data_IF_463138832372
#
_entry.id   IF_463138832372
#
_cell.length_a   1.000
_cell.length_b   1.000
_cell.length_c   1.000
_cell.angle_alpha   90.00
_cell.angle_beta   90.00
_cell.angle_gamma   90.00
#
_symmetry.space_group_name_H-M   'P 1'
#
loop_
_entity.id
_entity.type
_entity.pdbx_description
1 polymer ?
#
# COMPACT_ATOMS: atom_id res chain seq x y z
N UNK A 1 -10.57 11.17 -8.59
CA UNK A 1 -10.42 10.23 -8.51
C UNK A 1 -10.06 9.26 -9.75
N UNK A 2 -9.66 8.24 -10.55
CA UNK A 2 -10.14 7.61 -11.45
C UNK A 2 -9.88 5.97 -11.18
N UNK A 3 -10.83 5.27 -11.63
CA UNK A 3 -10.71 3.99 -11.71
C UNK A 3 -11.12 3.14 -13.05
N UNK A 4 -10.63 3.05 -13.78
CA UNK A 4 -11.53 3.14 -15.28
C UNK A 4 -11.38 1.53 -15.47
N UNK A 5 -12.80 1.24 -16.05
CA UNK A 5 -13.55 -0.41 -16.43
C UNK A 5 -12.72 -0.93 -17.28
N UNK A 6 -12.15 -0.49 -18.52
CA UNK A 6 -11.37 -1.42 -19.48
C UNK A 6 -10.21 -0.47 -19.74
N UNK A 7 -9.47 -1.30 -20.40
CA UNK A 7 -7.72 -1.17 -20.10
C UNK A 7 -7.41 -1.90 -21.61
N UNK A 8 -6.40 -1.03 -22.25
CA UNK A 8 -5.85 -1.11 -23.59
C UNK A 8 -4.21 -1.22 -23.40
N UNK A 9 -3.39 -1.66 -24.21
CA UNK A 9 -1.84 -1.96 -24.60
C UNK A 9 -2.01 -0.90 -25.77
N UNK A 10 -1.30 -0.33 -26.67
CA UNK A 10 -1.08 0.89 -27.54
C UNK A 10 0.63 0.36 -28.04
N UNK A 11 1.24 -0.26 -29.11
CA UNK A 11 2.21 0.08 -29.56
C UNK A 11 2.96 0.25 -30.50
N UNK A 12 3.52 0.87 -31.42
CA UNK A 12 4.25 1.56 -32.21
C UNK A 12 5.96 0.75 -32.01
N UNK A 13 5.96 0.87 -33.45
CA UNK A 13 7.42 0.25 -33.60
C UNK A 13 7.74 0.73 -35.12
N UNK A 14 8.82 1.60 -35.46
CA UNK A 14 9.31 2.35 -36.42
C UNK A 14 10.63 2.98 -36.26
N UNK A 15 11.46 3.13 -37.25
CA UNK A 15 12.86 3.41 -37.16
C UNK A 15 12.64 5.14 -37.53
N UNK A 16 13.50 5.35 -36.01
CA UNK A 16 13.59 6.93 -36.67
C UNK A 16 15.41 7.39 -36.37
N UNK A 17 16.43 8.20 -37.23
CA UNK A 17 17.79 8.13 -37.91
C UNK A 17 18.75 6.63 -37.52
N UNK A 18 18.06 5.84 -37.97
CA UNK A 18 18.30 4.56 -38.42
C UNK A 18 18.33 3.82 -37.54
N UNK A 19 17.80 3.75 -36.31
CA UNK A 19 17.61 3.11 -35.12
C UNK A 19 15.80 2.64 -34.73
N UNK A 20 15.67 1.51 -34.45
CA UNK A 20 14.83 0.87 -33.98
C UNK A 20 14.08 1.44 -33.14
N UNK A 21 13.23 2.12 -32.67
CA UNK A 21 12.05 2.80 -31.62
C UNK A 21 11.08 2.00 -31.49
N UNK A 22 10.47 1.57 -30.02
CA UNK A 22 9.41 0.88 -29.60
C UNK A 22 8.69 1.45 -28.66
N UNK A 23 7.43 1.61 -28.53
CA UNK A 23 6.99 2.73 -27.76
C UNK A 23 5.82 1.92 -27.21
N UNK A 24 5.09 2.14 -25.78
CA UNK A 24 4.19 1.29 -25.55
C UNK A 24 3.74 2.28 -24.49
N UNK A 25 1.97 2.47 -24.25
CA UNK A 25 1.27 2.96 -23.73
C UNK A 25 -0.06 2.32 -23.18
N UNK A 26 -0.13 2.75 -21.91
CA UNK A 26 -1.88 2.18 -21.64
C UNK A 26 -2.91 2.89 -22.01
N UNK A 27 -3.97 2.81 -22.02
CA UNK A 27 -5.42 3.66 -22.40
C UNK A 27 -6.13 2.96 -21.30
N UNK A 28 -7.33 3.83 -21.55
CA UNK A 28 -8.21 2.91 -20.27
C UNK A 28 -9.46 4.03 -20.62
N UNK A 29 -10.19 3.80 -19.99
CA UNK A 29 -11.83 4.14 -20.61
C UNK A 29 -13.01 3.28 -19.26
N UNK A 30 -14.19 4.18 -19.43
CA UNK A 30 -14.98 3.54 -18.69
C UNK A 30 -15.94 3.34 -19.57
N UNK A 31 -16.20 3.43 -20.72
CA UNK A 31 -17.60 3.37 -21.74
C UNK A 31 -17.22 1.86 -22.45
N UNK A 32 -15.98 1.70 -23.11
CA UNK A 32 -15.64 0.81 -23.81
C UNK A 32 -14.46 -0.03 -24.29
N UNK A 33 -13.95 -1.46 -24.23
CA UNK A 33 -12.90 -1.89 -24.45
C UNK A 33 -12.32 -0.71 -25.39
N UNK A 34 -12.87 -0.31 -26.86
CA UNK A 34 -12.44 0.22 -28.30
C UNK A 34 -11.90 1.53 -27.81
N UNK A 35 -12.97 2.43 -27.16
CA UNK A 35 -12.53 3.41 -26.74
C UNK A 35 -11.41 3.47 -26.01
N UNK A 36 -11.24 2.34 -24.52
CA UNK A 36 -9.55 2.11 -24.03
C UNK A 36 -8.74 2.00 -25.32
N UNK A 37 -8.65 1.28 -26.25
CA UNK A 37 -7.65 1.19 -27.22
C UNK A 37 -7.35 2.43 -27.88
N UNK A 38 -8.52 3.32 -28.69
CA UNK A 38 -8.07 4.47 -28.82
C UNK A 38 -7.62 5.67 -28.33
N UNK A 39 -7.87 5.52 -26.64
CA UNK A 39 -6.75 6.07 -25.74
C UNK A 39 -4.84 5.31 -25.70
N UNK A 40 -5.09 4.39 -25.60
CA UNK A 40 -3.99 3.75 -25.77
C UNK A 40 -3.05 4.00 -27.29
N UNK A 41 -3.74 4.36 -28.35
CA UNK A 41 -3.33 4.08 -29.15
C UNK A 41 -2.75 5.82 -29.54
N UNK A 42 -3.62 7.09 -29.41
CA UNK A 42 -3.24 8.19 -29.03
C UNK A 42 -2.58 8.71 -28.48
N UNK A 43 -2.07 8.46 -26.71
CA UNK A 43 -0.96 8.21 -26.17
C UNK A 43 0.39 7.60 -26.50
N UNK A 44 0.13 6.31 -27.39
CA UNK A 44 1.61 6.00 -27.99
C UNK A 44 2.07 6.90 -28.98
N UNK A 45 1.15 7.22 -29.64
CA UNK A 45 1.35 8.11 -30.75
C UNK A 45 2.14 9.62 -30.55
N UNK A 46 1.59 9.92 -29.79
CA UNK A 46 2.16 11.29 -28.83
C UNK A 46 3.58 10.69 -28.29
N UNK A 47 3.36 9.88 -27.72
CA UNK A 47 5.00 9.86 -27.12
C UNK A 47 5.82 9.15 -27.56
N UNK A 48 5.66 8.56 -29.23
CA UNK A 48 6.68 8.26 -29.68
C UNK A 48 6.64 9.36 -30.96
N UNK A 49 6.09 10.75 -31.32
CA UNK A 49 6.66 11.60 -31.92
C UNK A 49 7.58 12.52 -31.43
N UNK A 50 7.22 12.37 -29.63
CA UNK A 50 8.25 13.04 -28.87
C UNK A 50 9.28 12.85 -29.02
N UNK A 51 9.52 10.93 -28.04
CA UNK A 51 10.64 10.76 -28.85
C UNK A 51 11.62 10.55 -30.35
N UNK A 52 10.54 10.55 -31.01
CA UNK A 52 11.37 11.05 -32.15
C UNK A 52 11.71 12.03 -32.65
N UNK A 53 11.38 13.54 -31.94
CA UNK A 53 11.58 14.32 -31.86
C UNK A 53 12.81 15.07 -30.97
N UNK A 54 13.43 13.92 -30.53
CA UNK A 54 14.58 13.92 -29.49
C UNK A 54 14.57 13.47 -28.01
N UNK A 55 13.26 13.83 -27.48
CA UNK A 55 13.20 14.19 -25.89
C UNK A 55 13.28 12.93 -25.45
N UNK A 56 13.92 12.91 -24.92
CA UNK A 56 14.15 11.47 -23.31
C UNK A 56 13.04 11.37 -22.58
N UNK A 57 12.13 10.16 -23.33
CA UNK A 57 11.13 9.43 -22.69
C UNK A 57 10.88 8.08 -22.37
N UNK A 58 10.45 7.65 -21.04
CA UNK A 58 10.54 6.42 -20.94
C UNK A 58 9.21 6.43 -22.13
N UNK A 59 10.42 4.83 -22.96
CA UNK A 59 9.56 4.10 -23.98
C UNK A 59 8.87 2.98 -23.85
N UNK A 60 8.31 2.40 -22.05
CA UNK A 60 7.25 1.63 -22.10
C UNK A 60 7.15 1.89 -20.56
N UNK A 61 5.45 1.96 -20.82
CA UNK A 61 5.06 1.77 -19.21
C UNK A 61 4.81 0.82 -18.95
N UNK A 62 5.17 0.47 -17.43
CA UNK A 62 5.05 -0.61 -17.07
C UNK A 62 3.63 -1.56 -16.86
N UNK A 63 3.47 -2.42 -16.92
CA UNK A 63 2.16 -3.09 -16.29
C UNK A 63 2.06 -3.09 -14.66
N UNK A 64 1.46 -2.16 -13.76
CA UNK A 64 1.14 -2.09 -12.47
C UNK A 64 0.45 -1.84 -11.69
N UNK A 65 0.44 -2.52 -10.50
CA UNK A 65 -1.30 -2.67 -9.45
C UNK A 65 -1.10 -1.23 -8.81
N UNK A 66 -0.24 -0.86 -8.35
CA UNK A 66 0.57 -0.45 -6.65
C UNK A 66 1.64 0.64 -6.87
N UNK A 67 1.82 1.75 -6.32
CA UNK A 67 2.92 2.83 -6.08
C UNK A 67 3.83 2.89 -6.73
N UNK A 68 3.56 3.27 -8.18
CA UNK A 68 5.02 3.40 -9.15
C UNK A 68 4.49 3.81 -10.42
N UNK A 69 2.93 3.65 -10.90
CA UNK A 69 2.45 4.06 -12.01
C UNK A 69 2.20 5.79 -12.10
N UNK A 70 3.21 6.68 -11.80
CA UNK A 70 3.04 7.96 -11.93
C UNK A 70 2.17 8.56 -12.93
N UNK A 71 1.22 9.16 -12.59
CA UNK A 71 0.70 9.79 -13.73
C UNK A 71 -0.73 8.75 -14.11
N UNK A 72 -0.81 7.66 -13.93
CA UNK A 72 -1.53 6.75 -14.21
C UNK A 72 -2.74 6.47 -13.35
N UNK A 73 -3.83 6.00 -13.69
CA UNK A 73 -4.90 5.57 -12.76
C UNK A 73 -5.12 4.75 -11.90
N UNK A 74 -5.72 3.87 -11.17
CA UNK A 74 -6.18 3.00 -10.06
C UNK A 74 -6.24 1.90 -11.28
N UNK A 75 -5.29 1.10 -11.04
CA UNK A 75 -5.41 -0.34 -12.24
C UNK A 75 -5.95 -1.18 -11.05
N UNK A 76 -7.12 -1.67 -10.65
CA UNK A 76 -7.66 -2.41 -10.11
C UNK A 76 -8.92 -2.98 -10.45
N UNK A 77 -9.55 -4.22 -9.93
CA UNK A 77 -10.68 -5.43 -10.19
C UNK A 77 -11.59 -3.79 -9.34
N UNK A 78 -12.58 -3.22 -10.33
CA UNK A 78 -13.59 -2.89 -9.33
C UNK A 78 -15.12 -3.58 -8.80
N UNK A 79 -14.71 -3.95 -7.95
CA UNK A 79 -15.77 -5.05 -6.98
C UNK A 79 -17.03 -4.16 -6.62
N UNK A 80 -17.25 -2.93 -6.10
CA UNK A 80 -18.35 -2.44 -5.96
C UNK A 80 -18.38 -0.97 -6.00
N UNK A 81 -19.48 -0.54 -6.59
CA UNK A 81 -19.73 1.48 -6.53
C UNK A 81 -20.52 1.50 -5.71
N UNK A 82 -20.34 2.75 -5.08
CA UNK A 82 -21.46 3.02 -4.01
C UNK A 82 -21.12 4.87 -4.04
N UNK A 83 -22.09 5.68 -4.57
CA UNK A 83 -21.71 6.75 -5.18
C UNK A 83 -20.44 7.12 -5.91
N UNK A 84 -19.62 7.86 -5.31
CA UNK A 84 -18.39 8.35 -5.93
C UNK A 84 -17.70 7.58 -5.53
N UNK A 85 -17.87 6.85 -4.40
CA UNK A 85 -16.79 5.43 -3.95
C UNK A 85 -16.56 4.65 -4.35
N UNK A 86 -15.82 3.95 -4.66
CA UNK A 86 -15.35 2.72 -5.58
C UNK A 86 -14.71 1.78 -4.40
N UNK A 87 -14.72 0.11 -4.15
CA UNK A 87 -14.33 -0.19 -3.53
C UNK A 87 -13.69 -1.41 -4.93
N UNK A 88 -12.42 -1.48 -4.83
CA UNK A 88 -11.36 -2.26 -5.18
C UNK A 88 -10.85 -3.19 -5.25
N UNK A 89 -10.45 -4.10 -5.64
CA UNK A 89 -9.35 -5.49 -5.50
C UNK A 89 -7.79 -5.45 -5.74
N UNK A 90 -7.31 -5.00 -4.58
CA UNK A 90 -5.91 -4.29 -4.72
C UNK A 90 -4.97 -5.63 -5.51
N UNK A 91 -3.60 -5.51 -5.71
CA UNK A 91 -2.65 -6.15 -5.81
C UNK A 91 -2.39 -7.54 -5.69
N UNK A 92 -2.98 -8.01 -4.10
CA UNK A 92 -2.32 -8.97 -3.29
C UNK A 92 -4.04 -9.75 -2.59
N UNK A 93 -4.45 -9.00 -2.96
CA UNK A 93 -6.39 -9.37 -3.48
C UNK A 93 -7.33 -9.07 -2.88
N UNK A 94 -6.70 -7.89 -1.61
CA UNK A 94 -7.73 -7.57 -0.48
C UNK A 94 -8.64 -6.24 -1.18
N UNK A 95 -10.03 -6.00 -0.48
CA UNK A 95 -10.59 -4.50 -1.05
C UNK A 95 -10.46 -3.68 -0.52
N UNK A 96 -10.43 -2.62 -1.11
CA UNK A 96 -9.66 -1.35 -0.80
C UNK A 96 -10.98 -0.55 -0.95
N UNK A 97 -11.65 0.53 -0.13
CA UNK A 97 -12.05 1.50 -0.65
C UNK A 97 -11.16 2.68 -0.88
N UNK A 98 -11.92 3.11 -2.35
CA UNK A 98 -11.17 4.74 -2.56
C UNK A 98 -12.64 5.65 -2.77
N UNK A 99 -12.38 6.85 -1.97
CA UNK A 99 -12.99 8.27 -2.08
C UNK A 99 -11.87 8.70 -2.60
N UNK A 100 -12.94 9.34 -2.91
CA UNK A 100 -12.17 11.06 -3.66
C UNK A 100 -12.31 12.07 -2.81
N UNK A 101 -12.83 12.57 -1.68
CA UNK A 101 -13.37 13.35 -0.74
C UNK A 101 -12.84 13.15 1.41
N UNK A 102 -12.93 12.00 0.95
CA UNK A 102 -13.44 11.48 2.32
C UNK A 102 -11.86 11.51 3.05
N UNK A 103 -11.11 12.05 3.84
CA UNK A 103 -10.26 11.75 4.71
C UNK A 103 -9.55 10.47 5.48
N UNK A 104 -8.94 10.20 4.71
CA UNK A 104 -8.16 8.97 5.92
C UNK A 104 -6.90 8.88 6.12
N UNK A 105 -6.48 8.81 7.11
CA UNK A 105 -5.11 9.10 7.33
C UNK A 105 -4.70 7.67 8.22
N UNK A 106 -3.86 7.07 7.70
CA UNK A 106 -3.28 5.47 7.95
C UNK A 106 -2.02 5.73 8.72
N UNK A 107 -1.91 5.88 10.45
CA UNK A 107 -0.69 5.79 10.96
C UNK A 107 -0.29 4.44 11.29
N UNK A 108 0.86 4.06 10.73
CA UNK A 108 1.64 2.97 11.15
C UNK A 108 2.51 3.21 12.16
N UNK A 109 2.48 2.16 13.19
CA UNK A 109 3.40 1.74 14.72
C UNK A 109 5.09 1.59 14.01
N UNK A 110 5.83 2.13 14.72
CA UNK A 110 7.10 1.83 14.54
C UNK A 110 7.35 0.73 15.22
N UNK A 111 7.71 -0.02 14.62
CA UNK A 111 8.53 -1.92 14.82
C UNK A 111 6.94 -3.01 14.33
N UNK A 112 6.16 -2.26 13.60
CA UNK A 112 5.21 -3.39 13.43
C UNK A 112 5.27 -3.34 11.57
N UNK A 113 6.45 -2.90 11.28
CA UNK A 113 6.33 -3.05 9.85
C UNK A 113 7.24 -4.03 9.15
N UNK A 114 6.99 -5.24 9.07
CA UNK A 114 8.08 -6.74 8.92
C UNK A 114 9.12 -6.12 7.86
N UNK A 115 9.95 -4.96 7.46
CA UNK A 115 10.68 -4.98 6.47
C UNK A 115 12.01 -4.38 6.47
N UNK A 116 12.13 -3.62 8.18
CA UNK A 116 13.40 -2.98 8.31
C UNK A 116 14.48 -3.15 9.06
N UNK A 117 13.99 -3.74 10.23
CA UNK A 117 14.03 -4.63 11.60
C UNK A 117 15.26 -5.47 10.94
N UNK A 118 15.07 -6.33 9.80
CA UNK A 118 15.81 -7.35 9.30
C UNK A 118 17.23 -6.99 9.20
N UNK A 119 16.78 -5.60 8.76
CA UNK A 119 18.53 -4.95 8.08
C UNK A 119 19.72 -4.76 8.78
N UNK A 120 19.10 -3.69 10.05
CA UNK A 120 20.07 -3.54 10.73
C UNK A 120 20.41 -4.72 11.87
N UNK A 121 19.47 -5.65 12.26
CA UNK A 121 20.22 -6.71 12.88
C UNK A 121 21.16 -7.82 11.71
N UNK A 122 20.70 -7.53 10.75
CA UNK A 122 21.77 -8.00 9.82
C UNK A 122 22.69 -7.39 9.78
N UNK A 123 23.06 -5.82 9.68
CA UNK A 123 24.32 -5.16 9.68
C UNK A 123 24.81 -5.50 11.76
N UNK A 124 24.30 -5.75 12.44
CA UNK A 124 24.93 -6.10 13.90
C UNK A 124 25.67 -7.41 13.84
N UNK A 125 25.12 -8.42 13.40
CA UNK A 125 25.85 -9.91 12.77
C UNK A 125 26.62 -10.11 12.09
N UNK A 126 26.51 -8.89 10.77
CA UNK A 126 28.28 -9.45 10.00
C UNK A 126 29.21 -8.05 10.68
N UNK A 127 29.05 -7.59 11.78
CA UNK A 127 29.76 -6.72 12.30
C UNK A 127 30.42 -7.43 13.20
N UNK A 128 29.34 -8.06 14.40
CA UNK A 128 30.35 -9.07 14.88
C UNK A 128 31.07 -10.24 14.27
N UNK A 129 30.89 -10.90 13.03
CA UNK A 129 31.57 -11.91 12.48
C UNK A 129 32.54 -11.39 12.32
N UNK A 130 32.68 -10.38 11.25
CA UNK A 130 34.10 -9.41 11.10
C UNK A 130 34.80 -8.83 12.25
N UNK A 131 34.48 -8.58 13.07
CA UNK A 131 35.39 -8.60 14.53
C UNK A 131 35.92 -9.79 15.09
N UNK A 132 35.14 -10.91 15.02
CA UNK A 132 35.59 -11.95 15.56
C UNK A 132 36.71 -12.89 14.76
N UNK A 133 36.30 -12.87 13.52
CA UNK A 133 37.80 -12.89 12.44
C UNK A 133 38.61 -12.33 11.98
N UNK A 134 38.73 -11.17 12.49
CA UNK A 134 39.79 -10.17 12.98
C UNK A 134 40.77 -10.69 14.21
N UNK A 135 39.85 -10.45 14.92
CA UNK A 135 40.46 -11.06 16.42
C UNK A 135 41.17 -12.59 16.48
N UNK A 136 40.11 -13.47 15.91
CA UNK A 136 40.31 -14.59 15.65
C UNK A 136 42.05 -14.93 15.01
N UNK A 137 42.33 -14.36 13.35
CA UNK A 137 43.45 -14.29 12.44
C UNK A 137 44.22 -13.81 13.58
N UNK A 138 44.01 -12.51 14.21
CA UNK A 138 45.37 -11.98 14.69
C UNK A 138 46.09 -12.95 15.55
N UNK A 139 44.89 -13.46 16.45
CA UNK A 139 45.55 -14.48 17.79
C UNK A 139 46.31 -15.36 17.44
N UNK A 140 45.79 -16.47 16.26
CA UNK A 140 46.20 -17.53 15.78
C UNK A 140 47.37 -17.22 14.60
N UNK A 141 47.65 -16.13 14.28
CA UNK A 141 48.39 -15.42 12.96
C UNK A 141 48.04 -16.43 11.66
N UNK A 142 47.13 -16.36 11.57
CA UNK A 142 46.32 -17.82 10.77
C UNK A 142 44.99 -16.94 10.13
N UNK A 143 45.04 -16.56 8.54
CA UNK A 143 44.19 -16.58 8.10
C UNK A 143 42.99 -17.62 7.88
N UNK A 144 43.29 -18.80 7.89
CA UNK A 144 42.30 -19.73 7.78
C UNK A 144 41.38 -19.55 9.25
N UNK A 145 42.03 -19.80 10.53
CA UNK A 145 41.50 -19.25 11.82
C UNK A 145 40.35 -17.99 11.73
N UNK A 146 40.70 -17.16 10.83
CA UNK A 146 40.13 -15.80 10.87
C UNK A 146 38.87 -16.42 9.88
N UNK A 147 39.00 -17.11 8.82
CA UNK A 147 37.77 -17.54 7.79
C UNK A 147 36.60 -17.88 8.46
N UNK A 148 37.13 -19.00 9.25
CA UNK A 148 36.16 -20.46 10.29
C UNK A 148 35.63 -19.73 11.08
N UNK A 149 36.25 -18.62 11.80
CA UNK A 149 35.26 -17.62 12.73
C UNK A 149 34.05 -16.70 12.39
N UNK A 150 34.64 -16.15 11.07
CA UNK A 150 34.10 -15.36 10.36
C UNK A 150 32.76 -16.45 9.70
N UNK A 151 33.17 -17.78 9.17
CA UNK A 151 31.61 -18.35 8.82
C UNK A 151 30.77 -18.86 10.21
N UNK A 152 31.46 -19.52 10.91
CA UNK A 152 30.97 -19.99 12.32
C UNK A 152 30.10 -18.57 13.02
N UNK A 153 30.30 -17.48 13.26
CA UNK A 153 29.66 -16.54 14.04
C UNK A 153 28.67 -16.21 12.43
N UNK A 154 28.76 -16.08 10.93
CA UNK A 154 27.87 -15.57 10.67
C UNK A 154 26.51 -16.97 10.48
N UNK A 155 26.89 -18.10 10.47
CA UNK A 155 25.95 -18.94 10.39
C UNK A 155 25.21 -19.48 11.69
N UNK A 156 25.93 -19.06 12.74
CA UNK A 156 24.80 -19.07 14.09
C UNK A 156 23.96 -17.28 14.31
N UNK A 157 24.64 -16.64 13.50
CA UNK A 157 23.72 -15.20 14.05
C UNK A 157 23.03 -15.66 12.82
N UNK A 158 23.06 -16.18 11.85
CA UNK A 158 21.99 -15.95 10.69
C UNK A 158 20.90 -17.10 11.02
N UNK A 159 21.41 -17.94 12.02
CA UNK A 159 20.06 -18.96 12.74
C UNK A 159 19.50 -18.48 13.49
N UNK A 160 20.07 -17.67 14.60
CA UNK A 160 19.49 -16.95 15.59
C UNK A 160 18.48 -16.04 15.23
N UNK A 161 18.94 -15.05 14.35
CA UNK A 161 17.73 -14.14 13.34
C UNK A 161 16.92 -14.59 12.90
N UNK A 162 16.86 -16.36 12.45
CA UNK A 162 15.93 -16.89 11.66
C UNK A 162 14.98 -17.81 12.50
N UNK A 163 15.46 -18.13 13.65
CA UNK A 163 14.85 -18.88 15.08
C UNK A 163 14.14 -18.10 15.72
N UNK A 164 14.78 -16.87 16.24
CA UNK A 164 14.58 -15.89 17.11
C UNK A 164 13.79 -14.97 16.78
N UNK A 165 12.30 -14.90 16.17
CA UNK A 165 10.98 -14.20 16.15
C UNK A 165 11.30 -13.87 17.15
N UNK A 166 12.21 -13.18 18.17
CA UNK A 166 11.82 -12.81 19.96
C UNK A 166 10.81 -12.15 19.82
N UNK A 167 9.85 -11.90 20.11
CA UNK A 167 8.48 -10.85 19.96
C UNK A 167 9.78 -9.52 21.32
N UNK A 168 9.91 -8.41 20.55
CA UNK A 168 10.21 -7.53 21.59
C UNK A 168 8.81 -7.13 21.87
N UNK A 169 8.24 -7.25 22.77
CA UNK A 169 6.85 -7.20 23.39
C UNK A 169 7.18 -5.74 23.69
N UNK A 170 7.54 -4.84 22.83
CA UNK A 170 6.71 -3.13 22.74
C UNK A 170 5.43 -3.20 23.21
N UNK A 171 5.62 -2.63 24.34
CA UNK A 171 4.07 -2.05 24.90
C UNK A 171 3.10 -1.40 24.20
N UNK A 172 2.50 -2.18 23.19
CA UNK A 172 1.82 -1.80 22.06
C UNK A 172 0.83 -0.57 23.00
N UNK A 173 0.22 -1.03 24.18
CA UNK A 173 -0.51 0.54 24.81
C UNK A 173 0.62 1.23 25.15
N UNK A 174 1.45 1.55 24.96
CA UNK A 174 2.41 2.59 25.35
C UNK A 174 2.47 3.46 23.62
N UNK A 175 2.85 2.85 22.65
CA UNK A 175 2.75 3.45 21.33
C UNK A 175 1.04 3.99 20.70
N UNK A 176 0.03 3.52 21.24
CA UNK A 176 -1.48 3.73 20.83
C UNK A 176 -1.11 4.82 21.65
N UNK A 177 -1.23 5.13 23.27
CA UNK A 177 -1.09 5.92 24.02
C UNK A 177 -0.45 7.13 23.22
N UNK A 178 1.06 7.53 22.84
CA UNK A 178 1.41 8.18 22.40
C UNK A 178 0.67 8.81 20.86
N UNK A 179 0.50 7.91 20.31
CA UNK A 179 -0.36 7.80 18.75
C UNK A 179 -2.10 8.56 18.70
N UNK A 180 -2.67 8.78 20.25
CA UNK A 180 -3.18 9.34 20.82
C UNK A 180 -3.25 10.75 21.17
N UNK A 181 -1.89 11.01 22.17
CA UNK A 181 -1.46 12.29 22.66
C UNK A 181 -1.28 13.05 21.47
N UNK A 182 -0.82 12.83 20.31
CA UNK A 182 -0.66 13.50 19.02
C UNK A 182 -1.74 14.00 18.93
N UNK A 183 -3.04 12.95 18.47
CA UNK A 183 -4.20 13.30 18.04
C UNK A 183 -4.91 14.52 18.95
N UNK A 184 -5.00 14.18 20.10
CA UNK A 184 -5.32 14.99 21.37
C UNK A 184 -5.11 16.52 21.03
N UNK A 185 -3.45 16.48 20.74
CA UNK A 185 -3.00 17.84 20.58
C UNK A 185 -3.50 18.54 19.22
N UNK A 186 -3.68 17.73 18.34
CA UNK A 186 -4.24 18.13 17.28
C UNK A 186 -5.19 19.03 17.21
N UNK A 187 -6.49 17.87 17.80
CA UNK A 187 -7.94 18.81 18.37
C UNK A 187 -7.75 19.57 18.70
N UNK A 188 -7.06 20.07 19.97
CA UNK A 188 -7.06 21.52 20.97
C UNK A 188 -6.53 22.82 19.66
N UNK A 189 -5.31 22.21 18.35
CA UNK A 189 -5.46 23.37 17.99
C UNK A 189 -6.25 23.56 16.73
N UNK A 190 -6.97 22.46 16.28
CA UNK A 190 -8.17 22.23 15.45
C UNK A 190 -9.90 22.22 15.96
N UNK A 191 -10.49 22.87 16.99
CA UNK A 191 -11.47 22.46 17.63
C UNK A 191 -12.47 22.23 17.01
N UNK A 192 -12.82 22.58 15.61
CA UNK A 192 -13.89 22.26 14.49
C UNK A 192 -13.64 20.58 13.91
N UNK A 193 -12.45 20.33 14.02
CA UNK A 193 -12.67 19.10 13.02
C UNK A 193 -12.88 17.93 14.42
N UNK A 194 -13.58 16.83 13.96
CA UNK A 194 -14.09 15.87 14.32
C UNK A 194 -13.33 14.39 13.66
N UNK A 195 -12.77 13.61 14.47
CA UNK A 195 -11.86 12.62 13.82
C UNK A 195 -12.47 11.31 14.92
N UNK A 196 -12.72 9.81 13.79
CA UNK A 196 -13.23 8.70 14.28
C UNK A 196 -11.90 8.00 13.90
N UNK A 197 -11.51 7.26 15.40
CA UNK A 197 -9.86 6.58 15.52
C UNK A 197 -10.64 5.27 15.39
N UNK A 198 -9.75 4.11 14.63
CA UNK A 198 -9.68 2.90 14.60
C UNK A 198 -8.28 2.22 14.71
N UNK A 199 -8.24 1.00 15.35
CA UNK A 199 -7.24 0.33 15.53
C UNK A 199 -7.33 -0.55 14.26
N UNK A 200 -5.80 -0.70 13.72
CA UNK A 200 -5.51 -1.71 12.51
C UNK A 200 -4.40 -2.43 13.30
N UNK A 201 -4.12 -3.43 12.48
CA UNK A 201 -3.27 -4.43 13.20
C UNK A 201 -1.47 -4.12 12.81
N UNK A 202 -1.31 -2.93 12.59
CA UNK A 202 -0.17 -2.12 12.08
C UNK A 202 -0.28 -0.82 13.23
N UNK A 203 -1.12 -0.25 13.37
CA UNK A 203 -1.21 0.95 13.56
C UNK A 203 -2.41 1.54 13.69
N UNK A 204 -2.92 2.23 13.32
CA UNK A 204 -3.90 3.76 14.03
C UNK A 204 -4.88 3.96 12.17
N UNK A 205 -5.48 4.04 12.08
CA UNK A 205 -6.29 4.39 11.06
C UNK A 205 -7.08 5.83 11.37
N UNK A 206 -7.24 7.08 10.81
CA UNK A 206 -7.75 8.35 11.69
C UNK A 206 -8.80 8.26 10.08
N UNK A 207 -10.04 9.19 10.41
CA UNK A 207 -11.26 9.34 9.41
C UNK A 207 -11.63 10.64 9.62
N UNK A 208 -11.52 11.47 9.03
CA UNK A 208 -12.38 12.87 9.46
C UNK A 208 -13.92 12.93 9.06
N UNK A 209 -14.92 13.52 10.25
CA UNK A 209 -15.94 12.99 9.76
C UNK A 209 -17.02 14.79 9.30
N UNK A 210 -15.90 15.80 9.80
CA UNK A 210 -16.45 17.23 10.10
C UNK A 210 -16.84 17.68 8.63
N UNK A 211 -16.07 17.52 7.45
CA UNK A 211 -15.89 17.96 6.32
C UNK A 211 -15.14 17.19 4.97
N UNK A 212 -15.12 17.49 3.67
CA UNK A 212 -14.60 16.55 2.43
C UNK A 212 -12.99 17.53 2.10
N UNK A 213 -12.37 17.00 1.73
CA UNK A 213 -11.31 17.15 1.52
C UNK A 213 -10.58 16.87 -0.21
N UNK A 214 -9.82 17.63 -0.86
CA UNK A 214 -9.63 17.20 -2.36
C UNK A 214 -7.77 16.60 -1.87
N UNK A 215 -7.22 15.21 -1.87
CA UNK A 215 -5.71 15.21 -1.46
C UNK A 215 -4.77 15.93 -1.84
N UNK A 216 -4.98 17.19 -2.67
CA UNK A 216 -4.22 17.70 -2.64
C UNK A 216 -4.12 19.16 -2.23
N UNK A 217 -5.07 19.28 -0.83
CA UNK A 217 -5.54 20.14 -0.14
C UNK A 217 -4.39 20.59 0.79
N UNK A 218 -3.78 21.95 1.20
CA UNK A 218 -2.68 22.35 2.32
C UNK A 218 -3.33 21.65 4.05
N UNK A 219 -4.53 21.72 3.94
CA UNK A 219 -5.64 21.01 5.53
C UNK A 219 -4.27 19.73 5.35
N UNK A 220 -4.87 18.90 4.22
CA UNK A 220 -4.36 17.72 4.00
C UNK A 220 -3.17 17.03 4.39
N UNK A 221 -2.22 17.99 3.64
CA UNK A 221 -0.80 17.76 4.45
C UNK A 221 -0.47 18.16 5.71
N UNK A 222 -0.60 19.31 5.55
CA UNK A 222 -0.36 19.43 7.43
C UNK A 222 -1.26 18.09 8.54
N UNK A 223 -2.38 18.26 8.13
CA UNK A 223 -3.05 16.69 8.80
C UNK A 223 -1.86 15.87 8.65
N UNK A 224 -1.51 15.17 7.50
CA UNK A 224 -0.45 14.16 7.55
C UNK A 224 0.57 14.31 7.65
N UNK A 225 1.02 15.56 7.99
CA UNK A 225 2.36 15.38 8.69
C UNK A 225 2.51 15.70 10.13
N UNK A 226 1.13 16.44 10.75
CA UNK A 226 1.31 16.31 12.29
C UNK A 226 0.55 15.03 12.75
N UNK A 227 -0.13 14.24 12.49
CA UNK A 227 -0.75 13.04 12.57
C UNK A 227 0.33 11.84 12.58
N UNK A 228 1.32 11.94 11.56
CA UNK A 228 2.15 10.75 11.07
C UNK A 228 1.78 10.03 10.35
N UNK A 229 0.97 10.24 9.06
CA UNK A 229 0.85 9.63 8.49
C UNK A 229 1.88 8.75 7.56
N UNK A 230 1.84 7.48 7.02
CA UNK A 230 2.61 6.58 6.20
C UNK A 230 3.19 7.52 4.92
N UNK A 231 3.83 7.53 4.60
CA UNK A 231 4.86 8.31 3.90
C UNK A 231 4.35 8.10 2.24
N UNK A 232 4.09 6.74 2.62
CA UNK A 232 4.18 5.85 1.22
C UNK A 232 2.66 6.03 0.60
N UNK A 233 1.57 5.89 1.69
CA UNK A 233 -0.15 6.06 1.70
C UNK A 233 -0.18 7.97 1.69
N UNK A 234 0.58 8.55 1.96
CA UNK A 234 0.30 10.09 1.57
C UNK A 234 0.72 10.71 0.37
N UNK A 235 1.84 9.97 -0.40
CA UNK A 235 2.05 10.16 -1.74
C UNK A 235 1.53 9.77 -2.81
N UNK A 236 0.47 8.59 -2.33
CA UNK A 236 -0.33 7.10 -3.28
C UNK A 236 -1.56 8.54 -3.50
N UNK A 237 -1.86 8.74 -2.30
CA UNK A 237 -3.41 9.81 -2.19
C UNK A 237 -2.98 10.41 -3.28
N UNK A 238 -2.22 11.31 -3.03
CA UNK A 238 -1.88 13.02 -3.64
C UNK A 238 -2.00 11.83 -5.00
N UNK A 239 -0.66 11.11 -5.74
CA UNK A 239 -1.55 10.83 -6.70
C UNK A 239 -2.31 10.13 -7.66
N UNK A 240 -3.22 9.54 -6.34
CA UNK A 240 -4.30 8.70 -7.51
C UNK A 240 -5.67 10.02 -7.30
N UNK A 241 -5.45 11.14 -6.65
CA UNK A 241 -6.66 11.97 -6.30
C UNK A 241 -8.01 11.42 -5.84
N UNK A 242 -7.27 10.14 -4.83
CA UNK A 242 -8.10 9.68 -4.53
C UNK A 242 -7.49 9.60 -2.30
N UNK A 243 -8.48 9.39 -1.36
CA UNK A 243 -7.98 8.40 -0.04
C UNK A 243 -8.71 7.17 -0.51
N UNK A 244 -7.34 6.52 0.28
CA UNK A 244 -7.59 4.99 0.45
C UNK A 244 -7.91 4.28 1.52
N UNK A 245 -8.98 3.32 1.69
CA UNK A 245 -9.36 2.37 3.39
C UNK A 245 -8.89 0.78 3.14
N UNK A 246 -8.84 0.18 3.32
CA UNK A 246 -8.72 -1.66 3.31
C UNK A 246 -9.44 -1.37 4.49
N UNK A 247 -10.55 -2.46 3.39
CA UNK A 247 -11.69 -3.45 3.95
C UNK A 247 -11.92 -4.36 4.32
N UNK A 248 -10.92 -5.15 4.17
CA UNK A 248 -10.76 -6.55 4.14
C UNK A 248 -9.25 -6.91 5.05
N UNK A 249 -9.12 -8.06 5.45
CA UNK A 249 -7.93 -8.76 5.75
C UNK A 249 -6.81 -8.84 4.80
N UNK A 250 -5.34 -8.90 5.87
CA UNK A 250 -4.28 -8.90 4.27
C UNK A 250 -4.12 -10.51 4.46
N UNK A 251 -4.34 -11.12 3.20
CA UNK A 251 -4.26 -12.04 2.76
C UNK A 251 -3.06 -13.06 4.01
N UNK A 252 -2.22 -13.07 3.95
CA UNK A 252 -0.73 -13.41 4.69
C UNK A 252 -1.42 -13.23 6.22
N UNK A 253 -2.13 -12.57 6.99
CA UNK A 253 -2.82 -12.14 8.14
C UNK A 253 -3.79 -13.15 8.30
N UNK A 254 -5.09 -13.21 7.25
CA UNK A 254 -6.02 -14.25 7.32
C UNK A 254 -5.18 -15.89 6.87
N UNK A 255 -3.78 -16.39 6.94
CA UNK A 255 -3.59 -17.65 6.99
C UNK A 255 -3.41 -18.16 5.21
N UNK A 256 -3.39 -16.75 4.16
CA UNK A 256 -3.55 -17.04 2.73
C UNK A 256 -1.74 -16.84 2.39
N UNK A 257 -0.64 -17.56 2.30
CA UNK A 257 0.46 -17.27 2.03
C UNK A 257 0.64 -16.93 0.63
N UNK A 258 -0.16 -17.40 -0.24
CA UNK A 258 -0.13 -17.87 -1.59
C UNK A 258 -0.49 -16.44 -2.40
N UNK A 259 0.52 -16.00 -2.84
CA UNK A 259 0.20 -14.61 -3.93
C UNK A 259 -1.17 -14.73 -4.67
N UNK A 260 -1.82 -13.83 -4.72
CA UNK A 260 -3.15 -13.62 -5.46
C UNK A 260 -2.41 -14.18 -7.69
N UNK A 261 -3.37 -15.14 -8.05
CA UNK A 261 -3.21 -15.32 -9.21
C UNK A 261 -4.60 -15.26 -10.24
N UNK A 262 -3.84 -15.07 -11.26
CA UNK A 262 -2.44 -15.74 -11.74
C UNK A 262 -1.52 -14.52 -11.59
N UNK A 263 -0.32 -14.93 -11.73
CA UNK A 263 1.15 -14.25 -12.00
C UNK A 263 1.67 -13.82 -12.99
N UNK A 264 1.91 -12.05 -12.70
CA UNK A 264 1.62 -10.99 -12.72
C UNK A 264 0.10 -11.04 -12.67
N UNK A 265 -0.36 -10.95 -11.43
CA UNK A 265 -2.31 -10.55 -11.25
C UNK A 265 -2.41 -9.00 -11.82
N UNK A 266 -1.88 -8.35 -12.19
CA UNK A 266 -2.36 -7.08 -12.84
C UNK A 266 -3.40 -6.76 -13.65
N UNK A 267 -4.82 -6.08 -13.14
CA UNK A 267 -5.84 -6.20 -13.61
C UNK A 267 -6.00 -5.51 -15.14
N UNK A 268 -6.81 -5.48 -15.97
CA UNK A 268 -7.35 -7.06 -16.41
C UNK A 268 -6.56 -8.17 -16.37
N UNK A 269 -7.20 -9.28 -16.12
CA UNK A 269 -6.68 -10.77 -16.47
C UNK A 269 -7.80 -10.77 -17.42
N UNK A 270 -6.03 -12.24 -18.55
CA UNK A 270 -7.70 -12.32 -19.54
C UNK A 270 -8.64 -13.52 -18.91
N UNK A 271 -8.59 -13.47 -19.93
CA UNK A 271 -10.23 -14.54 -19.66
C UNK A 271 -10.20 -15.92 -19.72
N UNK A 272 -9.03 -16.52 -20.16
CA UNK A 272 -8.72 -17.80 -20.31
C UNK A 272 -8.07 -18.07 -18.30
N UNK A 273 -7.53 -16.96 -17.42
CA UNK A 273 -7.23 -17.12 -16.49
C UNK A 273 -8.41 -16.40 -15.16
N UNK A 274 -9.37 -15.72 -15.72
CA UNK A 274 -10.36 -15.82 -14.85
C UNK A 274 -11.00 -16.41 -13.49
N UNK A 275 -10.91 -17.71 -14.16
CA UNK A 275 -11.32 -19.26 -13.18
C UNK A 275 -10.18 -19.26 -12.23
N UNK A 276 -8.83 -19.37 -12.62
CA UNK A 276 -7.79 -19.88 -11.50
C UNK A 276 -7.61 -17.94 -10.78
N UNK A 277 -8.38 -16.96 -10.90
CA UNK A 277 -8.22 -15.90 -9.78
C UNK A 277 -9.59 -15.85 -9.22
N UNK A 278 -10.61 -16.34 -9.67
CA UNK A 278 -11.98 -16.29 -8.96
C UNK A 278 -11.90 -17.24 -7.62
N UNK A 279 -11.39 -18.64 -7.92
CA UNK A 279 -11.10 -19.88 -7.23
C UNK A 279 -10.01 -18.96 -5.78
N UNK A 280 -9.23 -18.37 -6.22
CA UNK A 280 -8.51 -17.79 -5.40
C UNK A 280 -8.89 -16.52 -4.84
N UNK A 281 -9.70 -16.27 -5.19
CA UNK A 281 -10.64 -14.59 -4.47
C UNK A 281 -11.54 -15.29 -3.54
N UNK A 282 -12.30 -16.74 -4.22
CA UNK A 282 -13.32 -17.31 -3.19
C UNK A 282 -13.19 -17.91 -2.27
N UNK A 283 -11.57 -18.29 -2.16
CA UNK A 283 -10.76 -19.01 -0.84
C UNK A 283 -10.36 -17.52 -0.04
N UNK A 284 -10.26 -16.76 -0.26
CA UNK A 284 -9.53 -15.53 0.31
C UNK A 284 -11.21 -14.75 0.67
N UNK A 285 -11.64 -14.90 0.76
CA UNK A 285 -12.93 -14.10 1.05
C UNK A 285 -13.58 -14.73 1.93
N UNK A 286 -13.24 -16.05 1.87
CA UNK A 286 -13.59 -17.06 3.10
C UNK A 286 -13.05 -17.08 4.59
N UNK A 287 -12.01 -17.02 3.86
CA UNK A 287 -10.40 -16.85 5.05
C UNK A 287 -10.91 -15.24 5.56
N UNK A 288 -10.55 -14.35 5.37
CA UNK A 288 -11.25 -12.91 5.30
C UNK A 288 -12.21 -12.91 6.65
N UNK A 289 -13.31 -13.16 6.10
CA UNK A 289 -14.58 -13.45 6.83
C UNK A 289 -14.49 -13.60 8.65
N UNK A 290 -13.59 -14.54 8.94
CA UNK A 290 -12.92 -14.77 10.34
C UNK A 290 -12.52 -13.67 10.95
N UNK A 291 -12.21 -12.22 10.35
CA UNK A 291 -11.22 -11.24 10.82
C UNK A 291 -12.17 -10.10 10.63
N UNK A 292 -11.67 -8.99 11.59
CA UNK A 292 -11.85 -7.14 11.05
C UNK A 292 -10.55 -6.62 11.03
N UNK A 293 -10.56 -6.31 9.46
CA UNK A 293 -9.79 -4.91 9.30
C UNK A 293 -9.06 -3.79 9.90
N UNK A 294 -9.95 -3.75 10.91
CA UNK A 294 -9.75 -2.73 12.08
C UNK A 294 -10.80 -2.68 12.65
N UNK A 295 -10.66 -2.26 14.03
CA UNK A 295 -11.75 -1.66 15.29
C UNK A 295 -11.63 -0.70 15.82
N UNK A 296 -12.56 -0.38 15.73
CA UNK A 296 -13.22 1.33 16.07
C UNK A 296 -12.89 1.55 17.89
N UNK A 297 -12.40 2.34 18.05
CA UNK A 297 -11.75 2.82 19.35
C UNK A 297 -13.29 3.70 20.28
N UNK A 298 -13.28 5.07 18.95
CA UNK A 298 -13.32 6.58 19.73
C UNK A 298 -13.68 7.25 18.79
N UNK A 299 -14.00 8.44 18.88
CA UNK A 299 -14.36 9.92 18.69
C UNK A 299 -13.79 10.68 19.28
N UNK A 300 -13.15 11.47 19.13
CA UNK A 300 -12.64 13.15 19.37
C UNK A 300 -13.15 14.09 18.51
N UNK A 301 -12.91 15.12 19.29
CA UNK A 301 -13.40 16.47 19.21
C UNK A 301 -14.74 16.92 18.58
N UNK A 302 -15.14 17.72 17.53
CA UNK A 302 -16.39 18.39 17.55
C UNK A 302 -17.39 17.08 16.89
N UNK A 303 -17.63 15.91 17.92
CA UNK A 303 -18.63 15.18 17.16
C UNK A 303 -20.17 15.24 16.75
N UNK A 304 -20.61 16.45 17.26
CA UNK A 304 -21.53 17.48 16.28
C UNK A 304 -21.60 17.60 15.01
N UNK A 305 -20.21 17.85 14.44
CA UNK A 305 -20.15 18.32 13.14
C UNK A 305 -19.74 17.39 12.30
N UNK A 306 -20.70 17.20 10.93
CA UNK A 306 -21.05 15.69 10.75
C UNK A 306 -21.15 16.02 9.18
N UNK A 307 -20.11 15.75 8.22
CA UNK A 307 -20.49 15.74 6.85
C UNK A 307 -21.35 14.47 6.16
N UNK A 308 -21.99 14.90 5.34
CA UNK A 308 -23.22 13.87 4.93
C UNK A 308 -22.01 12.47 3.73
N UNK A 309 -20.74 13.05 3.30
CA UNK A 309 -20.49 12.53 2.32
C UNK A 309 -19.83 11.41 3.67
N UNK A 310 -18.76 11.97 4.24
CA UNK A 310 -18.07 11.70 5.09
C UNK A 310 -19.25 10.49 6.37
N UNK A 311 -20.24 10.84 6.21
CA UNK A 311 -20.93 10.16 7.56
C UNK A 311 -21.61 8.23 6.22
N UNK A 312 -21.59 8.74 5.01
CA UNK A 312 -22.20 7.59 3.91
C UNK A 312 -20.85 6.62 3.64
N UNK A 313 -19.48 7.10 4.00
CA UNK A 313 -18.20 6.59 3.62
C UNK A 313 -18.02 6.07 4.95
N UNK A 314 -18.14 6.41 5.80
CA UNK A 314 -17.62 5.75 7.67
C UNK A 314 -18.91 4.32 7.67
N UNK A 315 -20.12 5.08 7.12
CA UNK A 315 -21.11 4.06 7.11
C UNK A 315 -20.53 2.46 6.61
N UNK A 316 -20.49 2.76 5.09
CA UNK A 316 -19.62 1.73 4.27
C UNK A 316 -17.98 1.09 4.77
N UNK A 317 -17.42 1.95 5.26
CA UNK A 317 -16.32 1.47 6.00
C UNK A 317 -16.10 0.47 6.86
N UNK A 318 -16.90 0.94 8.30
CA UNK A 318 -17.55 0.30 9.47
C UNK A 318 -18.29 -1.08 8.79
N UNK A 319 -19.22 -0.71 8.72
CA UNK A 319 -19.92 -2.35 7.75
C UNK A 319 -19.05 -3.65 6.79
N UNK A 320 -17.92 -2.74 6.10
CA UNK A 320 -17.08 -4.03 5.37
C UNK A 320 -15.79 -4.09 6.27
N UNK A 321 -15.61 -3.89 6.83
CA UNK A 321 -13.91 -3.60 8.07
C UNK A 321 -14.52 -4.38 8.96
N UNK A 322 -16.01 -4.42 9.06
CA UNK A 322 -16.68 -4.84 10.71
C UNK A 322 -16.38 -4.71 11.82
N UNK A 323 -15.61 -3.09 11.54
CA UNK A 323 -15.02 -2.23 12.91
C UNK A 323 -15.88 -2.49 14.36
N UNK A 324 -16.70 -3.18 14.17
CA UNK A 324 -17.61 -3.07 15.61
C UNK A 324 -18.05 -4.77 15.93
N UNK A 325 -17.36 -5.45 15.35
CA UNK A 325 -17.90 -6.63 15.18
C UNK A 325 -16.99 -8.06 16.22
N UNK A 326 -15.29 -7.07 17.36
CA UNK A 326 -15.43 -7.68 18.59
C UNK A 326 -14.02 -8.79 17.51
N UNK A 327 -13.78 -9.04 16.12
CA UNK A 327 -13.06 -9.95 15.65
C UNK A 327 -11.92 -9.60 15.70
N UNK A 328 -11.04 -11.06 15.66
CA UNK A 328 -9.60 -10.18 15.59
C UNK A 328 -9.26 -10.10 14.67
N UNK A 329 -8.19 -8.94 14.30
CA UNK A 329 -7.76 -8.12 13.62
C UNK A 329 -6.38 -8.86 12.96
N UNK A 330 -6.62 -8.47 11.49
CA UNK A 330 -5.82 -9.09 10.65
C UNK A 330 -5.99 -7.90 9.17
#
# INVERSE_FOLDING_TARGET
MIVPQFWAEGRIQERVAGQQVTVRRFGWSDESPLAAQFHADQRTREAFDRIATGEKLVRRERKMAYNGADGMPIREEIVERQGESIVTRNGYGARCLNTPDVMFIDVDFEGEGGGATGSARGLTVIGAAFIAALAAGYAARSAIAGVAALIVVAAIGFWRARTEKLPVIEDKTDVLAGARARIERFIHQHPDWHLRLYRTPAGLRVLAMHDVFAPSDAAVTDAFQTLGADKVYARMCRNQNCFRARLSAKPWRAGIGEHLRPRPGVWPVSPDRLPAREDWVARYERAAERYAACRYIESVGNTLKVHLNALAVQELHDERTRAHSGLPLA
#
